data_IF_554227778319
#
_entry.id   IF_554227778319
#
_cell.length_a   1.000
_cell.length_b   1.000
_cell.length_c   1.000
_cell.angle_alpha   90.00
_cell.angle_beta   90.00
_cell.angle_gamma   90.00
#
_symmetry.space_group_name_H-M   'P 1'
#
loop_
_entity.id
_entity.type
_entity.pdbx_description
1 polymer ?
#
# COMPACT_ATOMS: atom_id res chain seq x y z
N UNK A 1 45.33 2.18 -32.53
CA UNK A 1 44.55 3.14 -31.53
C UNK A 1 42.72 3.60 -32.05
N UNK A 2 42.82 4.09 -32.58
CA UNK A 2 40.99 4.26 -33.09
C UNK A 2 40.28 3.46 -32.72
N UNK A 3 40.34 2.31 -32.76
CA UNK A 3 39.61 1.22 -32.87
C UNK A 3 39.25 0.93 -31.35
N UNK A 4 39.58 0.73 -30.79
CA UNK A 4 39.79 0.10 -29.24
C UNK A 4 38.66 1.50 -28.79
N UNK A 5 39.30 2.29 -28.69
CA UNK A 5 37.79 3.96 -28.17
C UNK A 5 36.95 3.83 -28.52
N UNK A 6 36.45 3.26 -30.03
CA UNK A 6 35.05 3.04 -29.93
C UNK A 6 34.57 2.18 -29.34
N UNK A 7 34.92 0.60 -29.08
CA UNK A 7 34.68 -0.45 -28.72
C UNK A 7 34.23 0.33 -27.20
N UNK A 8 35.23 0.68 -26.61
CA UNK A 8 35.37 0.78 -25.19
C UNK A 8 34.13 1.93 -24.58
N UNK A 9 33.89 2.94 -25.68
CA UNK A 9 32.84 4.04 -25.49
C UNK A 9 31.00 3.28 -26.09
N UNK A 10 31.31 2.23 -26.66
CA UNK A 10 29.95 2.02 -26.66
C UNK A 10 29.73 0.62 -25.57
N UNK A 11 30.57 0.08 -24.74
CA UNK A 11 30.58 -0.81 -23.57
C UNK A 11 30.49 -0.05 -22.22
N UNK A 12 30.51 1.43 -22.27
CA UNK A 12 30.43 2.40 -21.00
C UNK A 12 29.07 2.50 -21.08
N UNK A 13 28.47 3.12 -22.63
CA UNK A 13 26.84 2.96 -22.90
C UNK A 13 25.68 2.39 -22.29
N UNK A 14 26.33 1.16 -22.86
CA UNK A 14 25.94 0.15 -22.28
C UNK A 14 25.41 -0.60 -20.47
N UNK A 15 26.84 -0.04 -20.33
CA UNK A 15 27.00 -0.22 -18.42
C UNK A 15 25.92 0.86 -18.09
N UNK A 16 25.85 2.27 -18.45
CA UNK A 16 25.09 3.42 -18.47
C UNK A 16 23.49 2.90 -18.34
N UNK A 17 23.11 2.51 -19.30
CA UNK A 17 21.46 1.95 -19.57
C UNK A 17 21.54 0.46 -19.05
N UNK A 18 22.53 -0.07 -18.48
CA UNK A 18 22.07 -1.21 -17.29
C UNK A 18 22.23 -0.74 -16.11
N UNK A 19 22.43 0.68 -15.37
CA UNK A 19 21.99 1.12 -13.96
C UNK A 19 20.95 1.88 -14.19
N UNK A 20 19.89 1.87 -15.32
CA UNK A 20 18.73 2.86 -15.02
C UNK A 20 17.64 1.88 -15.01
N UNK A 21 17.79 0.56 -14.89
CA UNK A 21 16.25 0.07 -14.07
C UNK A 21 16.44 0.70 -13.10
N UNK A 22 16.00 1.63 -12.45
CA UNK A 22 15.29 1.66 -11.02
C UNK A 22 14.33 0.22 -11.32
N UNK A 23 14.83 -1.06 -10.59
CA UNK A 23 13.35 -1.42 -10.04
C UNK A 23 12.14 0.18 -8.92
N UNK A 24 12.06 0.36 -10.34
CA UNK A 24 10.26 0.77 -9.52
C UNK A 24 9.72 -0.72 -9.44
N UNK A 25 9.74 -1.07 -7.84
CA UNK A 25 8.79 -2.11 -7.65
C UNK A 25 7.68 -1.41 -7.58
N UNK A 26 7.18 -1.71 -8.63
CA UNK A 26 6.23 -1.24 -9.10
C UNK A 26 4.92 -2.18 -7.68
N UNK A 27 4.66 -1.42 -7.09
CA UNK A 27 3.74 -1.77 -5.99
C UNK A 27 2.46 -2.26 -6.88
N UNK A 28 2.39 -3.81 -6.70
CA UNK A 28 1.39 -4.51 -7.39
C UNK A 28 0.66 -3.81 -6.47
N UNK A 29 -0.29 -3.43 -6.64
CA UNK A 29 -1.60 -2.31 -6.05
C UNK A 29 -2.66 -3.60 -6.16
N UNK A 30 -3.19 -3.90 -5.21
CA UNK A 30 -4.33 -4.94 -5.17
C UNK A 30 -5.29 -4.46 -5.96
N UNK A 31 -5.48 -3.22 -6.55
CA UNK A 31 -6.40 -3.05 -7.69
C UNK A 31 -5.89 -3.86 -9.26
N UNK A 32 -4.88 -4.49 -9.32
CA UNK A 32 -4.48 -5.24 -10.30
C UNK A 32 -5.08 -6.88 -9.78
N UNK A 33 -5.25 -7.31 -8.93
CA UNK A 33 -5.96 -8.33 -8.55
C UNK A 33 -6.90 -8.27 -8.48
N UNK A 34 -8.01 -7.24 -8.24
CA UNK A 34 -9.50 -6.89 -8.39
C UNK A 34 -9.84 -6.31 -10.11
N UNK A 35 -9.22 -6.17 -11.30
CA UNK A 35 -9.32 -6.17 -12.42
C UNK A 35 -9.56 -7.69 -13.38
N UNK A 36 -8.07 -8.81 -12.79
CA UNK A 36 -7.95 -9.61 -13.64
C UNK A 36 -8.34 -11.39 -12.83
N UNK A 37 -8.39 -11.14 -11.64
CA UNK A 37 -8.42 -12.12 -10.56
C UNK A 37 -9.29 -13.32 -10.53
N UNK A 38 -9.46 -14.30 -10.17
CA UNK A 38 -10.78 -14.93 -10.15
C UNK A 38 -11.21 -14.47 -8.49
N UNK A 39 -12.39 -15.22 -8.26
CA UNK A 39 -13.42 -15.24 -7.19
C UNK A 39 -12.64 -15.49 -6.14
N UNK A 40 -11.96 -16.28 -5.72
CA UNK A 40 -11.34 -16.64 -4.70
C UNK A 40 -9.90 -15.88 -4.19
N UNK A 41 -9.43 -15.49 -5.59
CA UNK A 41 -8.54 -14.28 -5.27
C UNK A 41 -8.65 -12.82 -4.67
N UNK A 42 -9.69 -12.53 -5.63
CA UNK A 42 -10.44 -11.52 -4.68
C UNK A 42 -10.93 -11.40 -3.32
N UNK A 43 -11.64 -12.47 -2.86
CA UNK A 43 -11.84 -12.64 -1.86
C UNK A 43 -10.56 -12.51 -0.53
N UNK A 44 -9.58 -13.52 -0.93
CA UNK A 44 -8.29 -13.67 -0.46
C UNK A 44 -8.09 -12.13 -0.68
N UNK A 45 -7.73 -11.10 -1.36
CA UNK A 45 -7.42 -9.50 -1.61
C UNK A 45 -7.96 -8.68 -0.63
N UNK A 46 -9.45 -8.70 -0.39
CA UNK A 46 -10.32 -7.95 0.53
C UNK A 46 -10.02 -8.86 1.75
N UNK A 47 -9.98 -9.69 1.98
CA UNK A 47 -9.67 -10.19 3.80
C UNK A 47 -8.59 -9.38 4.32
N UNK A 48 -7.36 -9.83 3.31
CA UNK A 48 -6.18 -9.00 3.53
C UNK A 48 -5.86 -7.83 3.76
N UNK A 49 -6.89 -7.02 2.89
CA UNK A 49 -7.02 -5.94 2.91
C UNK A 49 -7.50 -5.01 4.14
N UNK A 50 -8.60 -6.08 4.59
CA UNK A 50 -9.62 -6.05 6.06
C UNK A 50 -8.74 -5.79 7.37
N UNK A 51 -7.75 -7.05 7.05
CA UNK A 51 -6.82 -7.24 8.24
C UNK A 51 -5.57 -6.12 8.37
N UNK A 52 -5.01 -5.64 7.24
CA UNK A 52 -4.13 -4.79 6.99
C UNK A 52 -5.29 -3.45 7.28
N UNK A 53 -5.79 -3.06 7.32
CA UNK A 53 -6.76 -1.73 7.57
C UNK A 53 -7.00 -1.56 8.90
N UNK A 54 -7.25 -2.86 9.81
CA UNK A 54 -7.54 -2.94 11.10
C UNK A 54 -6.10 -2.42 11.87
N UNK A 55 -4.74 -3.42 11.74
CA UNK A 55 -3.49 -2.96 12.34
C UNK A 55 -2.79 -1.60 11.47
N UNK A 56 -3.21 -1.05 10.72
CA UNK A 56 -3.04 0.48 10.19
C UNK A 56 -3.79 1.09 11.06
N UNK A 57 -4.73 1.00 11.44
CA UNK A 57 -5.83 2.12 11.96
C UNK A 57 -5.83 1.80 13.93
N UNK A 58 -4.89 0.65 14.18
CA UNK A 58 -4.33 0.53 15.48
C UNK A 58 -3.02 1.35 15.67
N UNK A 59 -2.30 1.31 14.76
CA UNK A 59 -1.13 2.33 14.29
C UNK A 59 -1.32 3.50 14.51
N UNK A 60 -2.21 3.69 13.87
CA UNK A 60 -2.37 5.27 14.00
C UNK A 60 -2.56 6.01 15.20
N UNK A 61 -4.08 5.18 15.57
CA UNK A 61 -4.39 5.40 17.29
C UNK A 61 -3.46 5.67 17.97
N UNK A 62 -2.33 4.74 17.83
CA UNK A 62 -1.27 5.21 19.15
C UNK A 62 -0.09 5.85 18.49
N UNK A 63 -0.43 5.75 17.38
CA UNK A 63 0.79 7.15 16.85
C UNK A 63 0.30 8.72 17.41
N UNK A 64 -1.01 8.59 17.15
CA UNK A 64 -2.26 9.66 17.10
C UNK A 64 -1.61 10.20 18.83
N UNK A 65 -2.16 8.71 19.64
CA UNK A 65 -2.07 9.19 21.31
C UNK A 65 -0.25 9.67 21.28
N UNK A 66 0.68 9.27 21.28
CA UNK A 66 2.14 9.70 21.45
C UNK A 66 2.23 10.96 21.07
N UNK A 67 1.60 11.48 19.70
CA UNK A 67 1.75 12.67 19.41
C UNK A 67 0.95 14.00 20.33
N UNK A 68 -0.14 13.69 20.69
CA UNK A 68 -0.37 14.26 21.84
C UNK A 68 0.05 14.46 22.99
N UNK A 69 0.87 13.58 23.75
CA UNK A 69 1.46 13.38 25.07
C UNK A 69 2.89 14.15 24.56
N UNK A 70 2.94 14.60 23.11
CA UNK A 70 4.23 14.73 23.04
C UNK A 70 4.10 16.62 22.88
N UNK A 71 3.05 16.55 22.40
CA UNK A 71 2.27 18.39 21.93
C UNK A 71 2.40 18.83 23.60
N UNK A 72 1.78 18.10 24.52
CA UNK A 72 1.86 18.57 25.74
C UNK A 72 3.08 19.00 26.37
N UNK A 73 4.24 17.72 26.41
CA UNK A 73 5.60 17.07 26.91
C UNK A 73 6.23 16.96 26.21
N UNK A 74 7.34 18.12 25.31
CA UNK A 74 8.03 17.36 24.79
C UNK A 74 9.23 15.90 25.22
N UNK A 75 9.03 15.80 26.99
CA UNK A 75 9.73 14.60 27.32
C UNK A 75 9.23 13.33 27.13
N UNK A 76 8.23 13.22 26.48
CA UNK A 76 7.54 12.34 25.51
C UNK A 76 8.52 11.82 23.73
N UNK A 77 9.05 12.84 23.48
CA UNK A 77 9.74 12.13 22.27
C UNK A 77 9.91 11.15 21.69
N UNK A 78 10.74 10.78 22.57
CA UNK A 78 11.30 8.58 22.34
C UNK A 78 10.06 7.89 22.24
N UNK A 79 8.92 8.24 22.70
CA UNK A 79 7.44 7.32 22.91
C UNK A 79 6.87 7.46 21.55
N UNK A 80 7.09 8.97 21.00
CA UNK A 80 6.40 9.70 19.29
C UNK A 80 7.34 8.74 18.42
N UNK A 81 8.50 8.90 18.60
CA UNK A 81 9.58 8.01 17.63
C UNK A 81 9.13 6.46 17.46
N UNK A 82 9.04 5.74 18.89
CA UNK A 82 8.77 4.61 18.56
C UNK A 82 7.19 4.21 18.28
N UNK A 83 6.54 4.87 18.19
CA UNK A 83 4.94 4.97 17.54
C UNK A 83 5.28 4.83 15.84
N UNK A 84 6.02 6.16 15.92
CA UNK A 84 6.03 6.55 13.94
C UNK A 84 7.06 5.24 13.65
N UNK A 85 8.06 5.26 13.97
CA UNK A 85 8.88 3.68 13.43
C UNK A 85 8.16 2.84 13.20
N UNK A 86 7.03 2.14 13.87
CA UNK A 86 6.44 1.33 13.65
C UNK A 86 5.58 1.76 12.63
N UNK A 87 4.51 2.74 12.49
CA UNK A 87 3.95 3.02 10.98
C UNK A 87 4.70 2.83 9.99
N UNK A 88 6.39 3.35 9.97
CA UNK A 88 6.91 3.75 9.14
C UNK A 88 7.31 2.12 8.76
N UNK A 89 7.50 1.32 9.28
CA UNK A 89 7.47 -0.71 9.29
C UNK A 89 6.44 -0.81 8.65
N UNK A 90 5.67 -0.61 9.28
CA UNK A 90 4.08 -1.01 8.04
C UNK A 90 4.33 -0.39 6.66
N UNK A 91 4.54 0.50 6.70
CA UNK A 91 4.14 1.19 5.09
C UNK A 91 5.29 0.77 4.54
N UNK A 92 6.48 -0.02 4.88
CA UNK A 92 7.57 -0.35 4.13
C UNK A 92 7.37 -1.73 3.74
N UNK A 93 7.00 -2.40 4.60
CA UNK A 93 5.72 -3.90 4.31
C UNK A 93 4.81 -3.67 3.16
N UNK A 94 4.46 -2.68 3.21
CA UNK A 94 3.41 -2.25 2.41
C UNK A 94 3.80 -1.63 0.72
N UNK A 95 5.20 -1.90 0.92
CA UNK A 95 5.86 -1.29 -0.29
C UNK A 95 6.18 -0.02 -1.01
N UNK A 96 5.96 0.69 0.31
CA UNK A 96 6.42 1.97 0.37
C UNK A 96 7.93 2.43 0.76
N UNK A 97 8.57 3.27 0.01
CA UNK A 97 9.98 3.32 0.09
C UNK A 97 10.54 4.08 1.62
N UNK A 98 11.51 3.15 2.29
CA UNK A 98 11.91 4.03 3.93
C UNK A 98 12.16 5.86 3.76
N UNK A 99 12.91 5.98 2.10
CA UNK A 99 13.36 7.29 2.08
C UNK A 99 12.08 8.35 2.23
N UNK A 100 10.74 7.81 1.88
CA UNK A 100 10.48 8.71 2.17
C UNK A 100 9.55 9.11 3.45
N UNK A 101 9.69 8.42 4.00
CA UNK A 101 9.34 8.66 5.68
C UNK A 101 11.12 9.45 6.65
N UNK A 102 11.12 10.32 6.38
CA UNK A 102 12.50 11.33 6.67
C UNK A 102 12.17 12.53 7.20
N UNK A 103 12.42 13.32 7.77
CA UNK A 103 12.62 14.39 8.92
C UNK A 103 12.48 14.59 10.06
N UNK A 104 12.59 15.59 10.62
CA UNK A 104 12.06 15.87 12.17
C UNK A 104 10.58 14.74 12.66
N UNK A 105 10.18 14.81 14.12
CA UNK A 105 9.09 14.07 14.37
C UNK A 105 7.80 14.88 13.65
N UNK A 106 7.97 16.48 13.93
CA UNK A 106 6.75 16.84 13.03
C UNK A 106 6.54 16.64 11.77
N UNK A 107 7.04 16.87 11.00
CA UNK A 107 7.35 16.86 9.52
C UNK A 107 6.65 15.21 9.62
N UNK A 108 7.83 14.29 9.84
CA UNK A 108 6.71 12.77 9.98
C UNK A 108 5.87 12.51 9.97
N UNK A 109 5.15 13.26 11.26
CA UNK A 109 3.78 13.21 11.67
C UNK A 109 2.79 13.45 10.34
N UNK A 110 2.95 14.67 9.79
CA UNK A 110 2.21 15.47 8.68
C UNK A 110 2.25 14.36 7.58
N UNK A 111 3.22 13.53 7.10
CA UNK A 111 3.58 12.54 5.61
C UNK A 111 3.00 11.00 6.31
N UNK A 112 3.16 11.03 7.65
CA UNK A 112 2.41 9.51 8.14
C UNK A 112 0.99 9.53 7.78
N UNK A 113 0.12 10.61 8.07
CA UNK A 113 -0.88 11.08 8.28
C UNK A 113 -1.54 10.79 6.38
N UNK A 114 -1.27 11.81 5.93
CA UNK A 114 -1.41 11.73 4.46
C UNK A 114 -1.22 10.09 4.21
N UNK A 115 -0.32 9.48 4.39
CA UNK A 115 0.22 8.56 3.57
C UNK A 115 -0.82 7.26 4.33
N UNK A 116 -1.18 7.18 5.50
CA UNK A 116 -2.25 6.39 5.89
C UNK A 116 -3.72 6.66 5.49
N UNK A 117 -4.25 8.06 4.65
CA UNK A 117 -5.35 8.51 4.26
C UNK A 117 -5.08 7.78 3.40
N UNK A 118 -4.19 7.87 2.15
CA UNK A 118 -4.29 7.32 0.77
C UNK A 118 -4.61 5.50 1.00
N UNK A 119 -3.20 5.09 2.01
CA UNK A 119 -3.61 3.41 1.69
C UNK A 119 -5.03 3.19 2.39
N UNK A 120 -5.51 4.12 3.58
CA UNK A 120 -6.63 3.56 4.08
C UNK A 120 -7.64 3.65 3.00
N UNK A 121 -8.16 4.32 2.22
CA UNK A 121 -8.97 4.55 0.69
C UNK A 121 -8.95 3.30 0.06
N UNK A 122 -7.75 2.98 0.02
CA UNK A 122 -6.98 1.74 -0.80
C UNK A 122 -7.67 0.32 -0.43
N UNK A 123 -7.83 0.22 0.79
CA UNK A 123 -7.99 -1.20 1.45
C UNK A 123 -9.52 -1.05 1.24
N UNK A 124 -10.56 0.29 1.62
CA UNK A 124 -11.77 0.50 2.10
C UNK A 124 -12.52 0.47 0.15
N UNK A 125 -11.57 0.75 -0.76
CA UNK A 125 -11.84 0.26 -2.44
C UNK A 125 -12.22 -0.94 -2.36
N UNK A 126 -11.06 -1.50 -2.14
CA UNK A 126 -10.86 -3.05 -2.41
C UNK A 126 -12.09 -3.91 -1.54
N UNK A 127 -12.61 -3.18 -0.26
CA UNK A 127 -13.61 -4.31 0.68
C UNK A 127 -15.10 -3.82 -0.23
N UNK A 128 -14.99 -2.49 -0.53
CA UNK A 128 -16.31 -2.14 -1.30
C UNK A 128 -16.41 -2.88 -2.65
N UNK A 129 -15.47 -2.70 -3.45
CA UNK A 129 -15.54 -3.80 -4.51
C UNK A 129 -15.74 -5.30 -4.63
N UNK A 130 -14.80 -6.12 -3.28
CA UNK A 130 -15.37 -7.24 -3.29
C UNK A 130 -17.53 -7.62 -2.66
N UNK A 131 -17.31 -6.42 -1.73
CA UNK A 131 -18.92 -6.55 -1.71
C UNK A 131 -19.68 -6.16 -2.21
N UNK A 132 -19.74 -5.67 -3.94
CA UNK A 132 -20.20 -5.36 -4.82
C UNK A 132 -20.64 -7.00 -5.86
N UNK A 133 -19.32 -7.27 -5.92
CA UNK A 133 -19.34 -8.67 -6.34
C UNK A 133 -20.20 -9.55 -6.09
N UNK A 134 -20.46 -9.79 -4.49
CA UNK A 134 -21.03 -10.47 -4.18
C UNK A 134 -22.64 -10.22 -4.25
N UNK A 135 -22.86 -8.94 -4.40
CA UNK A 135 -24.43 -8.27 -4.29
C UNK A 135 -24.89 -8.73 -5.51
N UNK A 136 -24.13 -8.52 -6.93
CA UNK A 136 -24.04 -8.61 -8.40
C UNK A 136 -24.22 -10.55 -8.14
N UNK A 137 -23.82 -11.48 -7.48
CA UNK A 137 -23.89 -12.76 -7.47
C UNK A 137 -25.23 -13.51 -6.66
N UNK A 138 -25.58 -12.82 -5.82
CA UNK A 138 -26.43 -13.20 -4.96
C UNK A 138 -27.90 -12.65 -5.65
N UNK A 139 -27.88 -11.63 -6.91
CA UNK A 139 -28.97 -11.23 -7.88
C UNK A 139 -28.94 -11.98 -8.52
N UNK A 140 -28.17 -12.79 -9.30
CA UNK A 140 -28.27 -13.62 -10.66
C UNK A 140 -28.27 -14.99 -9.86
N UNK A 141 -27.98 -15.30 -8.66
CA UNK A 141 -28.54 -16.59 -8.46
C UNK A 141 -30.40 -16.61 -8.06
N UNK A 142 -30.65 -15.08 -7.51
CA UNK A 142 -31.99 -14.85 -7.36
C UNK A 142 -32.84 -14.88 -8.32
N UNK A 143 -32.12 -14.50 -9.66
CA UNK A 143 -32.95 -14.52 -10.83
C UNK A 143 -33.04 -15.52 -11.42
N UNK A 144 -31.92 -16.48 -11.46
CA UNK A 144 -32.15 -18.08 -12.32
C UNK A 144 -32.81 -18.75 -11.13
N UNK A 145 -33.24 -18.92 -9.98
CA UNK A 145 -34.06 -19.65 -9.42
C UNK A 145 -35.31 -19.24 -9.51
N UNK A 146 -35.95 -17.78 -10.01
CA UNK A 146 -37.47 -17.73 -10.57
C UNK A 146 -37.73 -17.84 -11.91
N UNK A 147 -36.86 -17.98 -12.89
CA UNK A 147 -36.77 -18.59 -14.13
C UNK A 147 -37.02 -20.12 -13.73
N UNK A 148 -36.67 -20.98 -12.83
CA UNK A 148 -36.50 -22.16 -12.94
C UNK A 148 -37.85 -22.74 -12.00
N UNK A 149 -38.41 -21.97 -12.13
CA UNK A 149 -40.21 -21.61 -11.51
C UNK A 149 -41.24 -21.63 -12.07
N UNK A 150 -41.33 -21.18 -13.41
CA UNK A 150 -41.99 -20.48 -14.29
C UNK A 150 -41.79 -21.83 -15.28
N UNK A 151 -41.34 -23.01 -14.87
CA UNK A 151 -41.30 -23.70 -16.25
C UNK A 151 -41.62 -25.57 -15.98
#
# INVERSE_FOLDING_TARGET
MKRYCLLLSVMLLCFLCACSVTEQNERTTMYDIMGSGTEEEIAAAAKDAQEKHDELFQLAMDESSAWYAYVDDNSTENALKAAQDAMVDFFVSEGFSADDFSGSVEELHDVLSSTRESLSDEYIAINTHYSDILKDEAVDSFTDSIEDFDK
#
